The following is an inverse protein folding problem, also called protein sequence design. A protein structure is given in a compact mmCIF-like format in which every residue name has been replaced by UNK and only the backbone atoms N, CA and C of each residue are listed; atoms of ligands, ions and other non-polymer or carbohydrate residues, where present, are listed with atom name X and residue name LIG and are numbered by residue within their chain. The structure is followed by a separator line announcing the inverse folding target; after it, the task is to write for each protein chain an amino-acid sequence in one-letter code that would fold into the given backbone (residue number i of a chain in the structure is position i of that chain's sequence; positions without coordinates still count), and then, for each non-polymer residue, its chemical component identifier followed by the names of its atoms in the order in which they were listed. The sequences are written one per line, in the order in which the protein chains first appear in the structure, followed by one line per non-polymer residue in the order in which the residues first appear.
data_IF_001917722089
#
_entry.id   IF_001917722089
#
_cell.length_a   1.000
_cell.length_b   1.000
_cell.length_c   1.000
_cell.angle_alpha   90.00
_cell.angle_beta   90.00
_cell.angle_gamma   90.00
#
_symmetry.space_group_name_H-M   'P 1'
#
loop_
_entity.id
_entity.type
_entity.pdbx_description
1 polymer ?
#
# COMPACT_ATOMS: atom_id res chain seq x y z
N UNK A 1 -24.04 -14.50 21.74
CA UNK A 1 -24.53 -14.12 20.88
C UNK A 1 -24.94 -14.58 19.64
N UNK A 2 -25.28 -14.68 18.46
CA UNK A 2 -25.60 -14.75 17.35
C UNK A 2 -24.73 -13.94 16.78
N UNK A 3 -23.79 -14.80 15.84
CA UNK A 3 -22.36 -13.64 15.11
C UNK A 3 -23.04 -12.42 14.25
N UNK A 4 -22.74 -11.84 14.04
CA UNK A 4 -23.27 -10.59 13.04
C UNK A 4 -23.15 -11.34 11.78
N UNK A 5 -24.04 -11.59 10.69
CA UNK A 5 -23.92 -12.34 9.70
C UNK A 5 -22.97 -11.68 8.59
N UNK A 6 -22.23 -12.44 8.00
CA UNK A 6 -21.31 -12.14 6.56
C UNK A 6 -21.83 -11.31 5.52
N UNK A 7 -21.76 -9.95 5.29
CA UNK A 7 -22.43 -9.76 4.18
C UNK A 7 -22.02 -10.16 2.72
N UNK A 8 -22.90 -10.44 1.87
CA UNK A 8 -22.88 -11.32 0.63
C UNK A 8 -23.17 -10.04 -0.52
N UNK A 9 -21.85 -9.71 -1.21
CA UNK A 9 -22.23 -8.51 -2.82
C UNK A 9 -21.97 -9.40 -3.72
N UNK A 10 -23.10 -8.71 -4.69
CA UNK A 10 -22.57 -8.87 -6.17
C UNK A 10 -21.88 -8.05 -6.62
N UNK A 11 -21.43 -7.62 -7.96
CA UNK A 11 -21.09 -6.95 -8.32
C UNK A 11 -22.11 -5.43 -8.77
N UNK A 12 -23.07 -5.33 -8.48
CA UNK A 12 -24.29 -4.49 -8.96
C UNK A 12 -24.57 -4.07 -7.39
N UNK A 13 -24.21 -4.55 -6.29
CA UNK A 13 -24.15 -3.97 -4.55
C UNK A 13 -23.14 -2.94 -4.46
N UNK A 14 -23.70 -1.96 -3.72
CA UNK A 14 -22.58 -1.19 -3.22
C UNK A 14 -21.81 -2.10 -1.75
N UNK A 15 -20.65 -1.32 -1.97
CA UNK A 15 -19.62 -1.74 -0.65
C UNK A 15 -20.66 -1.34 0.51
N UNK A 16 -20.84 -1.98 1.29
CA UNK A 16 -21.29 -1.87 2.83
C UNK A 16 -20.53 -0.74 3.49
N UNK A 17 -21.26 -0.10 4.53
CA UNK A 17 -20.44 0.98 5.48
C UNK A 17 -19.75 0.46 6.52
N UNK A 18 -18.22 1.17 6.82
CA UNK A 18 -17.34 0.54 7.20
C UNK A 18 -17.64 -0.05 8.55
N UNK A 19 -18.50 0.72 9.50
CA UNK A 19 -18.84 0.09 10.71
C UNK A 19 -19.95 -1.02 10.66
N UNK A 20 -19.98 -1.70 10.04
CA UNK A 20 -20.44 -2.76 9.91
C UNK A 20 -19.78 -3.72 9.37
N UNK A 21 -18.24 -3.43 9.62
CA UNK A 21 -17.41 -4.47 9.82
C UNK A 21 -17.48 -5.68 11.06
N UNK A 22 -17.03 -6.72 11.16
CA UNK A 22 -17.16 -7.61 11.92
C UNK A 22 -15.98 -7.02 13.32
N UNK A 23 -16.50 -6.81 14.21
CA UNK A 23 -15.78 -6.24 15.75
C UNK A 23 -14.89 -7.27 15.86
N UNK A 24 -13.95 -6.73 17.32
CA UNK A 24 -12.62 -7.75 17.86
C UNK A 24 -12.78 -8.60 18.19
N UNK A 25 -13.88 -9.59 18.69
CA UNK A 25 -14.53 -10.45 19.37
C UNK A 25 -14.71 -11.33 18.09
N UNK A 26 -14.90 -11.09 16.97
CA UNK A 26 -15.33 -11.96 15.58
C UNK A 26 -13.98 -13.04 15.32
N UNK A 27 -14.65 -14.08 14.95
CA UNK A 27 -13.33 -14.90 13.82
C UNK A 27 -12.51 -14.08 12.96
N UNK A 28 -12.94 -13.23 12.24
CA UNK A 28 -12.75 -12.28 11.04
C UNK A 28 -12.48 -10.53 11.53
N UNK A 29 -11.93 -10.45 12.49
CA UNK A 29 -12.50 -8.89 13.08
C UNK A 29 -11.82 -8.15 11.62
N UNK A 30 -12.43 -6.85 11.22
CA UNK A 30 -12.35 -6.50 9.88
C UNK A 30 -13.14 -6.50 9.01
N UNK A 31 -13.67 -7.81 8.51
CA UNK A 31 -13.98 -8.54 7.35
C UNK A 31 -15.29 -7.66 7.40
N UNK A 32 -15.85 -7.11 6.31
CA UNK A 32 -16.63 -6.31 6.21
C UNK A 32 -17.78 -6.57 5.11
N UNK A 33 -17.54 -7.37 3.79
CA UNK A 33 -18.04 -8.22 2.85
C UNK A 33 -17.46 -9.59 2.39
N UNK A 34 -18.33 -10.05 1.79
CA UNK A 34 -17.74 -11.35 0.26
C UNK A 34 -18.36 -10.91 -0.87
N UNK A 35 -17.43 -11.44 -1.44
CA UNK A 35 -18.19 -11.76 -2.79
C UNK A 35 -18.00 -10.39 -4.09
N UNK A 36 -18.71 -10.13 -5.33
CA UNK A 36 -18.36 -9.63 -6.06
C UNK A 36 -17.14 -9.75 -7.13
N UNK A 37 -17.08 -9.00 -7.91
CA UNK A 37 -15.47 -8.97 -8.84
C UNK A 37 -14.77 -7.72 -8.01
N UNK A 38 -13.28 -8.25 -8.32
CA UNK A 38 -12.31 -7.56 -8.28
C UNK A 38 -11.96 -6.46 -9.42
N UNK A 39 -12.65 -5.52 -9.60
CA UNK A 39 -12.39 -4.43 -10.94
C UNK A 39 -11.80 -3.22 -10.48
N UNK A 40 -10.83 -2.54 -11.37
CA UNK A 40 -10.24 -1.18 -11.08
C UNK A 40 -11.22 0.00 -10.42
N UNK A 41 -12.53 -0.42 -11.18
CA UNK A 41 -13.08 0.95 -10.67
C UNK A 41 -14.12 0.43 -8.96
N UNK A 42 -14.35 -0.84 -8.67
CA UNK A 42 -14.33 -1.61 -6.86
C UNK A 42 -13.39 -1.04 -6.63
N UNK A 43 -12.24 -1.23 -7.18
CA UNK A 43 -11.18 -1.15 -6.38
C UNK A 43 -11.18 0.39 -5.84
N UNK A 44 -11.02 1.61 -6.60
CA UNK A 44 -11.15 2.91 -6.70
C UNK A 44 -12.48 3.51 -5.62
N UNK A 45 -13.28 2.92 -5.81
CA UNK A 45 -14.94 2.80 -4.75
C UNK A 45 -14.64 2.31 -3.48
N UNK A 46 -13.78 1.01 -2.80
CA UNK A 46 -13.37 0.65 -2.00
C UNK A 46 -12.34 1.46 -1.10
N UNK A 47 -11.33 1.95 -2.02
CA UNK A 47 -10.07 2.85 -1.25
C UNK A 47 -10.88 4.17 -0.39
N UNK A 48 -11.46 4.92 -1.51
CA UNK A 48 -12.10 5.88 -1.17
C UNK A 48 -13.10 5.95 -0.14
N UNK A 49 -13.42 4.58 0.72
CA UNK A 49 -14.36 4.61 1.69
C UNK A 49 -13.35 3.49 2.50
N UNK A 50 -12.24 3.57 2.59
CA UNK A 50 -11.01 2.77 3.53
C UNK A 50 -11.27 1.21 3.53
N UNK A 51 -11.78 0.48 2.58
CA UNK A 51 -11.70 -0.44 2.34
C UNK A 51 -10.79 -1.24 1.27
N UNK A 52 -10.36 -2.22 1.49
CA UNK A 52 -9.64 -2.97 0.62
C UNK A 52 -9.76 -4.43 0.92
N UNK A 53 -9.44 -5.27 -1.00
CA UNK A 53 -9.67 -6.51 -0.85
C UNK A 53 -8.37 -7.70 -0.20
N UNK A 54 -8.54 -8.44 0.33
CA UNK A 54 -7.60 -9.42 0.92
C UNK A 54 -8.29 -10.90 0.92
N UNK A 55 -7.77 -11.73 0.62
CA UNK A 55 -8.58 -13.13 -0.07
C UNK A 55 -7.09 -14.14 -0.11
N UNK A 56 -7.16 -15.17 -0.28
CA UNK A 56 -6.83 -16.86 -0.81
C UNK A 56 -7.20 -16.87 -1.97
N UNK A 57 -6.22 -17.39 -2.88
CA UNK A 57 -6.32 -17.68 -4.07
C UNK A 57 -7.77 -18.86 -4.13
N UNK A 58 -8.82 -18.99 -4.76
CA UNK A 58 -9.90 -19.79 -4.95
C UNK A 58 -10.95 -19.47 -3.70
N UNK A 59 -10.71 -18.36 -2.87
CA UNK A 59 -11.73 -18.11 -2.07
C UNK A 59 -12.24 -17.08 -3.04
N UNK A 60 -13.75 -16.35 -2.20
CA UNK A 60 -14.54 -15.36 -2.90
C UNK A 60 -13.84 -14.28 -2.58
N UNK A 61 -13.73 -12.91 -3.26
CA UNK A 61 -13.12 -11.58 -2.85
C UNK A 61 -13.71 -11.22 -1.39
N UNK A 62 -12.79 -11.17 -0.01
CA UNK A 62 -12.99 -10.59 1.17
C UNK A 62 -12.53 -9.10 1.28
N UNK A 63 -13.67 -8.10 1.23
CA UNK A 63 -13.78 -6.81 1.66
C UNK A 63 -13.35 -6.67 2.65
N UNK A 64 -12.13 -5.43 3.46
CA UNK A 64 -11.89 -5.37 4.67
C UNK A 64 -11.97 -3.97 5.10
N UNK A 65 -12.19 -3.61 6.31
CA UNK A 65 -12.24 -2.34 7.28
C UNK A 65 -11.49 -2.65 8.40
N UNK A 66 -10.60 -2.82 8.75
CA UNK A 66 -10.03 -3.08 10.31
C UNK A 66 -10.25 -2.45 10.97
N UNK A 67 -10.41 -2.35 12.49
CA UNK A 67 -10.46 -1.38 13.42
C UNK A 67 -9.22 -1.89 14.40
N UNK A 68 -7.94 -1.62 15.39
CA UNK A 68 -8.17 -0.46 14.20
C UNK A 68 -7.02 -0.56 13.17
N UNK A 69 -6.77 0.89 12.18
CA UNK A 69 -6.28 0.67 10.85
C UNK A 69 -4.46 1.18 11.38
N UNK A 70 -3.78 0.07 10.58
CA UNK A 70 -2.39 0.46 10.69
C UNK A 70 -1.77 1.31 9.72
N UNK A 71 -1.25 2.38 9.92
CA UNK A 71 -0.95 3.51 9.31
C UNK A 71 0.40 3.71 9.36
N UNK A 72 1.22 4.60 8.59
CA UNK A 72 2.46 5.20 8.80
C UNK A 72 2.30 6.74 8.09
N UNK A 73 2.16 7.76 9.33
CA UNK A 73 2.17 9.14 9.53
C UNK A 73 4.03 9.46 8.59
N UNK A 74 3.89 10.06 7.37
CA UNK A 74 5.49 10.72 6.97
C UNK A 74 5.96 11.14 7.71
N UNK A 75 6.02 11.66 8.48
CA UNK A 75 6.51 12.55 9.14
C UNK A 75 7.58 12.09 10.43
N UNK A 76 6.44 10.91 10.88
CA UNK A 76 7.24 9.69 11.58
C UNK A 76 7.55 8.48 11.50
N UNK A 77 8.48 8.47 9.87
CA UNK A 77 9.05 7.39 9.27
C UNK A 77 10.28 7.32 10.05
N UNK A 78 10.98 6.36 10.80
CA UNK A 78 11.96 5.94 11.21
C UNK A 78 13.27 5.44 10.28
N UNK A 79 14.41 6.26 10.14
CA UNK A 79 15.50 6.22 9.68
C UNK A 79 16.60 5.79 10.65
N UNK A 80 16.45 4.77 10.14
CA UNK A 80 17.83 3.82 11.59
C UNK A 80 19.22 4.26 10.86
N UNK A 81 19.88 4.31 11.79
CA UNK A 81 21.71 4.43 11.22
C UNK A 81 22.09 3.79 10.42
N UNK A 82 21.58 2.05 10.15
CA UNK A 82 21.94 1.12 9.15
C UNK A 82 21.09 1.87 7.96
N UNK A 83 19.88 1.98 8.17
CA UNK A 83 19.07 2.62 6.76
C UNK A 83 20.06 3.71 6.28
N UNK A 84 20.60 4.46 6.89
CA UNK A 84 20.72 5.86 6.44
C UNK A 84 22.26 5.55 5.59
N UNK A 85 23.09 4.59 6.39
CA UNK A 85 24.29 3.83 5.84
C UNK A 85 24.29 3.20 4.35
N UNK A 86 22.73 2.65 4.26
CA UNK A 86 22.42 1.97 2.90
C UNK A 86 22.16 3.01 1.99
N UNK A 87 21.08 3.64 2.22
CA UNK A 87 20.96 5.17 1.35
C UNK A 87 22.12 6.01 0.87
N UNK A 88 23.06 6.00 1.84
CA UNK A 88 24.15 7.38 1.62
C UNK A 88 24.96 6.52 0.65
N UNK A 89 25.43 4.49 0.35
CA UNK A 89 25.75 4.35 -0.61
C UNK A 89 24.75 3.87 -1.96
N UNK A 90 23.82 3.78 -1.49
CA UNK A 90 22.79 3.74 -2.40
C UNK A 90 23.33 4.87 -3.74
N UNK A 91 23.09 6.30 -3.31
CA UNK A 91 22.67 7.64 -4.13
C UNK A 91 24.11 7.85 -4.52
N UNK A 92 25.39 7.36 -4.10
CA UNK A 92 26.41 7.49 -4.70
C UNK A 92 27.26 6.67 -5.26
N UNK A 93 26.36 5.78 -5.84
CA UNK A 93 26.90 3.99 -6.58
C UNK A 93 25.78 5.33 -8.12
N UNK A 94 26.79 5.68 -9.37
CA UNK A 94 25.68 5.33 -10.44
C UNK A 94 25.04 4.18 -11.36
N UNK A 95 25.36 3.00 -10.74
CA UNK A 95 24.21 1.78 -11.40
C UNK A 95 23.09 1.84 -10.36
N UNK A 96 23.25 2.74 -9.48
CA UNK A 96 21.55 2.83 -8.76
C UNK A 96 20.60 4.05 -9.29
N UNK A 97 19.47 3.51 -9.53
CA UNK A 97 18.61 4.03 -9.96
C UNK A 97 17.36 4.02 -9.58
N UNK A 98 16.70 5.10 -8.93
CA UNK A 98 15.10 4.85 -8.72
C UNK A 98 13.98 5.35 -9.63
N UNK A 99 13.11 4.58 -10.17
CA UNK A 99 12.30 5.05 -11.33
C UNK A 99 10.98 4.85 -10.28
N UNK A 100 10.11 5.08 -11.15
CA UNK A 100 8.44 5.59 -10.51
C UNK A 100 7.49 5.06 -12.20
N UNK A 101 6.36 4.26 -11.84
CA UNK A 101 5.57 3.61 -12.95
C UNK A 101 6.43 3.08 -14.14
N UNK A 102 7.70 2.86 -14.28
CA UNK A 102 8.33 2.07 -15.34
C UNK A 102 8.17 0.46 -15.80
N UNK A 103 8.06 -0.11 -14.34
CA UNK A 103 8.11 -1.67 -14.99
C UNK A 103 6.65 -1.50 -13.91
N UNK A 104 5.65 -1.41 -13.87
CA UNK A 104 4.21 -1.76 -12.53
C UNK A 104 4.30 -3.02 -12.81
N UNK A 105 4.10 -3.67 -13.93
CA UNK A 105 3.66 -4.97 -14.48
C UNK A 105 4.77 -6.10 -13.37
N UNK A 106 5.86 -5.30 -13.17
CA UNK A 106 7.13 -6.48 -12.59
C UNK A 106 7.12 -6.23 -11.53
N UNK A 107 6.90 -4.73 -10.99
CA UNK A 107 6.61 -5.11 -9.13
C UNK A 107 5.66 -5.62 -9.05
N UNK A 108 4.16 -5.53 -9.29
CA UNK A 108 3.43 -6.46 -8.68
C UNK A 108 3.32 -7.68 -8.95
N UNK A 109 4.07 -8.72 -10.15
CA UNK A 109 4.35 -9.74 -10.19
C UNK A 109 5.64 -10.26 -9.63
N UNK A 110 6.37 -9.45 -8.95
CA UNK A 110 7.57 -9.85 -7.65
C UNK A 110 7.20 -9.82 -6.53
N UNK A 111 5.65 -8.85 -6.50
CA UNK A 111 5.33 -9.07 -4.74
C UNK A 111 4.68 -10.39 -4.82
N UNK A 112 3.61 -10.47 -5.87
CA UNK A 112 3.12 -11.69 -5.88
C UNK A 112 4.01 -13.14 -5.97
N UNK A 113 5.16 -13.14 -6.32
CA UNK A 113 5.98 -14.24 -5.85
C UNK A 113 6.68 -14.46 -4.75
N UNK A 114 6.63 -13.18 -4.03
CA UNK A 114 7.95 -13.59 -2.72
C UNK A 114 6.98 -13.83 -1.48
N UNK A 115 7.80 -15.02 -0.86
CA UNK A 115 7.32 -15.61 0.13
C UNK A 115 7.19 -15.28 1.34
N UNK A 116 5.91 -14.97 2.23
CA UNK A 116 5.66 -14.02 3.02
C UNK A 116 5.91 -14.80 4.26
N UNK A 117 6.13 -14.63 5.86
CA UNK A 117 6.31 -15.43 6.82
C UNK A 117 4.89 -15.60 7.38
N UNK A 118 4.44 -16.84 7.78
CA UNK A 118 3.32 -17.29 7.78
C UNK A 118 1.98 -17.11 6.81
N UNK A 119 2.28 -17.45 6.04
CA UNK A 119 1.40 -17.46 4.86
C UNK A 119 1.67 -18.44 3.57
N UNK A 120 0.61 -19.34 3.43
CA UNK A 120 1.00 -20.49 2.53
C UNK A 120 0.65 -19.91 1.42
N UNK A 121 1.74 -19.53 0.30
CA UNK A 121 1.09 -19.16 -0.99
C UNK A 121 0.94 -17.06 -1.20
N UNK A 122 0.30 -16.88 -2.15
CA UNK A 122 -0.04 -14.79 -2.18
C UNK A 122 -1.13 -15.06 -2.55
N UNK A 123 -1.29 -13.66 -1.64
CA UNK A 123 -3.17 -13.29 -2.06
C UNK A 123 -3.00 -12.24 -3.14
N UNK A 124 -1.86 -12.05 -3.96
CA UNK A 124 -1.57 -11.52 -5.70
C UNK A 124 -2.13 -12.67 -6.54
N UNK A 125 -3.02 -12.73 -6.66
CA UNK A 125 -3.74 -13.62 -7.87
C UNK A 125 -4.12 -13.07 -8.82
N UNK A 126 -3.98 -13.66 -9.84
CA UNK A 126 -3.80 -13.02 -11.49
C UNK A 126 -5.33 -12.23 -11.24
N UNK A 127 -6.32 -12.17 -11.09
CA UNK A 127 -7.21 -11.24 -11.11
C UNK A 127 -6.87 -10.24 -10.48
N UNK A 128 -6.23 -10.03 -8.99
CA UNK A 128 -5.69 -8.93 -8.39
C UNK A 128 -4.95 -8.27 -9.24
N UNK A 129 -3.47 -8.72 -9.88
CA UNK A 129 -2.61 -8.30 -11.08
C UNK A 129 -3.59 -7.52 -12.03
N UNK A 130 -4.27 -8.09 -12.65
CA UNK A 130 -5.02 -7.22 -13.62
C UNK A 130 -5.89 -6.59 -13.22
N UNK A 131 -6.55 -6.56 -11.94
CA UNK A 131 -7.21 -5.53 -11.36
C UNK A 131 -6.41 -3.80 -11.06
N UNK A 132 -5.18 -4.22 -10.26
CA UNK A 132 -4.47 -3.29 -9.81
C UNK A 132 -3.47 -2.62 -11.12
N UNK A 133 -3.29 -3.57 -12.52
CA UNK A 133 -2.99 -3.13 -13.67
C UNK A 133 -3.42 -2.16 -14.40
N UNK A 134 -4.91 -2.21 -14.55
CA UNK A 134 -6.23 -1.89 -14.84
C UNK A 134 -6.02 -0.16 -13.85
N UNK A 135 -5.78 -0.31 -12.57
CA UNK A 135 -6.24 0.66 -11.53
C UNK A 135 -4.98 1.64 -12.30
N UNK A 136 -3.61 1.33 -12.65
CA UNK A 136 -2.86 1.93 -13.03
C UNK A 136 -2.63 2.31 -14.20
N UNK A 137 -3.11 1.82 -15.05
CA UNK A 137 -3.74 2.65 -16.55
C UNK A 137 -4.46 3.81 -16.50
N UNK A 138 -5.35 3.48 -14.93
CA UNK A 138 -6.37 4.70 -14.97
C UNK A 138 -5.41 5.73 -14.13
N UNK A 139 -4.12 5.88 -13.67
CA UNK A 139 -3.30 6.70 -13.00
C UNK A 139 -3.59 6.83 -11.56
N UNK A 140 -3.88 5.42 -10.91
CA UNK A 140 -4.33 5.10 -9.45
C UNK A 140 -3.52 4.76 -9.00
N UNK A 141 -2.98 3.60 -9.31
CA UNK A 141 -1.58 2.65 -8.78
C UNK A 141 -0.47 3.01 -9.40
N UNK A 142 0.41 2.90 -8.36
CA UNK A 142 1.98 3.83 -8.78
C UNK A 142 3.23 2.91 -8.18
N UNK A 143 3.90 2.20 -8.94
CA UNK A 143 5.13 1.37 -8.26
C UNK A 143 6.63 2.08 -8.23
N UNK A 144 7.05 1.65 -6.81
CA UNK A 144 8.22 2.48 -6.53
C UNK A 144 9.57 1.36 -6.81
N UNK A 145 10.42 1.54 -7.39
CA UNK A 145 11.39 0.72 -8.33
C UNK A 145 12.89 1.16 -8.10
N UNK A 146 13.49 -0.21 -7.38
CA UNK A 146 15.20 0.07 -7.17
C UNK A 146 15.10 -0.56 -8.17
N UNK A 147 16.42 0.11 -8.74
CA UNK A 147 17.60 -0.88 -10.21
C UNK A 147 18.77 -0.57 -9.49
N UNK A 148 19.62 -1.94 -10.04
CA UNK A 148 20.91 -1.47 -9.84
C UNK A 148 21.34 -2.28 -11.24
N UNK A 149 22.16 -1.69 -12.31
CA UNK A 149 22.87 -2.22 -13.33
C UNK A 149 21.80 -2.47 -14.59
N UNK A 150 20.32 -1.64 -14.65
CA UNK A 150 19.28 -2.05 -15.23
C UNK A 150 18.51 -3.46 -14.69
N UNK A 151 18.96 -3.95 -13.59
CA UNK A 151 18.01 -5.12 -12.94
C UNK A 151 17.44 -4.52 -11.78
N UNK A 152 15.76 -4.91 -12.11
CA UNK A 152 15.01 -4.66 -10.68
C UNK A 152 15.22 -5.45 -9.80
N UNK A 153 15.45 -4.75 -8.63
CA UNK A 153 16.35 -5.50 -7.77
C UNK A 153 15.28 -5.15 -6.46
N UNK A 154 14.53 -4.78 -6.32
CA UNK A 154 13.53 -4.25 -5.36
C UNK A 154 12.08 -3.54 -5.66
N UNK A 155 11.43 -3.26 -4.98
CA UNK A 155 10.03 -2.16 -4.91
C UNK A 155 9.02 -2.57 -4.01
N UNK A 156 7.60 -1.87 -4.52
CA UNK A 156 7.13 -1.57 -3.58
C UNK A 156 5.53 -1.02 -4.93
N UNK A 157 4.20 -1.01 -5.09
CA UNK A 157 3.35 -0.93 -5.48
C UNK A 157 2.15 -0.08 -4.13
N UNK A 158 1.27 0.54 -4.51
CA UNK A 158 0.34 0.88 -3.96
C UNK A 158 -0.64 2.21 -5.05
N UNK A 159 -1.74 2.50 -4.33
CA UNK A 159 -2.95 3.42 -4.85
C UNK A 159 -2.85 5.25 -4.30
N UNK A 160 -3.06 5.67 -4.99
CA UNK A 160 -2.87 6.90 -4.53
C UNK A 160 -4.56 7.37 -5.16
N UNK A 161 -5.08 8.13 -4.18
CA UNK A 161 -6.16 9.12 -4.73
C UNK A 161 -6.17 10.35 -3.86
N UNK A 162 -6.02 11.27 -4.46
CA UNK A 162 -5.91 12.51 -4.12
C UNK A 162 -4.26 12.89 -3.25
N UNK A 163 -4.26 13.38 -1.80
CA UNK A 163 -2.94 13.35 -1.30
C UNK A 163 -3.44 11.68 -0.29
N UNK A 164 -3.76 11.11 -0.40
CA UNK A 164 -3.74 9.44 0.25
C UNK A 164 -2.93 8.57 -0.57
N UNK A 165 -2.14 7.80 -0.01
CA UNK A 165 -1.62 6.79 -0.15
C UNK A 165 -1.48 5.30 0.34
N UNK A 166 -2.28 4.90 -0.54
CA UNK A 166 -2.44 3.12 0.07
C UNK A 166 -1.20 1.98 -0.15
N UNK A 167 -0.52 1.78 0.54
CA UNK A 167 0.82 1.36 0.61
C UNK A 167 0.11 -0.23 0.24
N UNK A 168 0.55 -1.64 -0.92
CA UNK A 168 -0.32 -2.83 -1.12
C UNK A 168 1.10 -3.63 -0.53
N UNK A 169 1.73 -3.29 -1.25
CA UNK A 169 2.87 -4.67 -1.52
C UNK A 169 4.23 -4.30 -1.78
N UNK A 170 5.04 -4.71 -1.12
CA UNK A 170 6.54 -4.38 -1.16
C UNK A 170 7.51 -5.86 -1.64
N UNK A 171 8.64 -5.87 -2.60
CA UNK A 171 9.54 -6.85 -2.67
C UNK A 171 11.06 -6.38 -2.40
N UNK A 172 11.83 -7.73 -2.13
CA UNK A 172 13.35 -7.54 -2.03
C UNK A 172 14.28 -8.28 -2.36
N UNK A 173 14.62 -8.23 -3.97
CA UNK A 173 15.55 -9.38 -4.49
C UNK A 173 16.86 -9.39 -3.63
N UNK A 174 17.04 -8.20 -3.49
CA UNK A 174 18.74 -7.66 -2.35
C UNK A 174 17.77 -6.85 -1.10
N UNK A 175 19.17 -7.07 -0.18
CA UNK A 175 18.84 -6.43 1.48
C UNK A 175 18.50 -5.03 1.21
N UNK A 176 17.84 -4.89 2.08
CA UNK A 176 17.20 -3.47 2.32
C UNK A 176 16.78 -2.81 0.81
N UNK A 177 16.34 -3.24 -0.17
CA UNK A 177 15.83 -2.81 -1.66
C UNK A 177 14.39 -2.44 -1.19
N UNK A 178 13.36 -3.35 -0.44
CA UNK A 178 12.37 -2.57 0.23
C UNK A 178 12.64 -1.09 0.75
N UNK A 179 13.14 -1.42 1.45
CA UNK A 179 12.96 -0.26 2.65
C UNK A 179 13.45 1.14 1.96
N UNK A 180 14.63 0.91 0.50
CA UNK A 180 15.10 2.12 0.10
C UNK A 180 13.76 2.55 -0.92
N UNK A 181 12.85 1.56 -1.67
CA UNK A 181 11.99 2.11 -2.08
C UNK A 181 10.69 2.39 -1.03
N UNK A 182 10.78 2.43 0.04
CA UNK A 182 9.91 2.46 0.72
C UNK A 182 10.25 4.15 1.53
N UNK A 183 11.79 4.33 1.96
CA UNK A 183 12.21 5.59 2.25
C UNK A 183 12.28 6.99 0.87
N UNK A 184 12.43 5.90 -0.48
CA UNK A 184 11.79 7.09 -1.86
C UNK A 184 10.27 7.27 -1.66
N UNK A 185 9.18 6.57 -1.49
CA UNK A 185 8.08 6.83 -1.44
C UNK A 185 7.71 7.76 -0.55
N UNK A 186 8.96 7.88 1.00
CA UNK A 186 8.50 8.62 1.84
C UNK A 186 9.14 10.22 1.43
N UNK A 187 10.21 9.92 0.86
CA UNK A 187 10.77 11.46 0.23
C UNK A 187 9.38 12.19 -0.82
N UNK A 188 9.13 10.87 -1.48
CA UNK A 188 8.38 11.68 -2.80
C UNK A 188 6.76 12.42 -2.25
N UNK A 189 6.40 11.18 -1.28
CA UNK A 189 4.94 11.82 -0.50
C UNK A 189 5.10 13.18 0.65
N UNK A 190 6.57 13.53 0.96
CA UNK A 190 6.85 14.99 1.73
C UNK A 190 6.99 16.14 0.45
N UNK A 191 7.64 15.72 -0.53
CA UNK A 191 7.37 16.65 -1.63
C UNK A 191 6.11 17.33 -1.74
N UNK A 192 5.27 16.25 -2.04
CA UNK A 192 3.89 16.30 -2.67
C UNK A 192 2.83 16.89 -1.29
N UNK A 193 3.25 16.90 -0.22
CA UNK A 193 2.10 16.85 0.65
C UNK A 193 1.11 15.53 1.32
N UNK A 194 1.83 14.36 0.74
CA UNK A 194 1.07 13.26 1.17
C UNK A 194 1.49 13.47 2.74
N UNK A 195 0.96 13.16 3.63
CA UNK A 195 0.62 13.44 4.99
C UNK A 195 0.87 11.68 5.69
N UNK A 196 -0.04 10.86 5.09
CA UNK A 196 -0.60 9.58 6.11
C UNK A 196 -0.05 8.72 4.53
N UNK A 197 0.63 7.37 4.84
CA UNK A 197 0.61 6.00 3.96
C UNK A 197 -0.47 5.13 4.73
N UNK A 198 -1.64 4.85 4.04
CA UNK A 198 -2.41 3.40 4.96
C UNK A 198 -1.48 2.08 4.35
N UNK A 199 -1.30 1.39 5.66
CA UNK A 199 -0.46 -0.09 5.79
C UNK A 199 -1.34 -0.89 5.91
N UNK A 200 -2.51 -0.53 6.03
CA UNK A 200 -3.87 -1.64 6.16
C UNK A 200 -3.80 -2.18 7.91
N UNK A 201 -2.78 -3.42 7.63
CA UNK A 201 -2.65 -4.31 8.81
C UNK A 201 -1.68 -4.31 9.58
N UNK A 202 -1.36 -4.23 11.07
CA UNK A 202 -0.26 -4.10 11.93
C UNK A 202 0.86 -5.69 11.13
N UNK A 203 2.40 -5.06 10.93
CA UNK A 203 3.37 -5.78 10.83
C UNK A 203 4.37 -5.50 11.81
N UNK A 204 5.01 -6.58 12.16
CA UNK A 204 6.49 -6.19 13.51
C UNK A 204 7.53 -5.16 12.22
N UNK A 205 7.24 -5.24 10.62
CA UNK A 205 8.72 -4.39 10.06
C UNK A 205 8.20 -3.06 9.77
N UNK A 206 6.40 -2.50 9.73
CA UNK A 206 5.94 -1.61 9.37
C UNK A 206 6.11 -0.68 10.63
N UNK A 207 5.93 -1.20 12.04
CA UNK A 207 5.85 -0.62 13.21
C UNK A 207 7.61 -0.21 13.81
N UNK A 208 8.62 -1.34 13.27
CA UNK A 208 9.94 -0.73 13.38
C UNK A 208 10.06 0.53 12.15
N UNK A 209 9.34 1.19 11.49
CA UNK A 209 9.85 1.79 10.50
C UNK A 209 8.75 3.24 10.66
N UNK A 210 8.09 3.07 11.69
CA UNK A 210 7.09 4.19 12.64
C UNK A 210 5.79 3.87 12.03
N UNK A 211 5.24 2.69 11.54
CA UNK A 211 4.10 2.78 11.35
C UNK A 211 3.16 2.83 12.85
N UNK A 212 2.02 2.93 12.99
CA UNK A 212 1.19 2.79 14.24
C UNK A 212 -0.43 2.61 13.82
N UNK A 213 -0.90 1.86 15.41
CA UNK A 213 -2.32 1.65 14.81
C UNK A 213 -3.18 3.73 14.86
N UNK A 214 -4.15 3.76 14.73
CA UNK A 214 -4.98 4.21 14.95
C UNK A 214 -6.48 4.10 15.07
N UNK A 215 -7.64 4.55 15.59
CA UNK A 215 -9.18 4.13 15.16
C UNK A 215 -9.05 4.27 14.12
N UNK A 216 -10.20 3.28 13.19
CA UNK A 216 -10.75 3.01 11.82
C UNK A 216 -11.59 5.16 12.10
N UNK A 217 -12.05 5.39 12.97
CA UNK A 217 -12.36 6.35 12.73
C UNK A 217 -12.08 7.80 12.60
N UNK A 218 -10.72 7.85 13.03
CA UNK A 218 -9.51 8.98 13.00
C UNK A 218 -9.13 8.55 11.45
N UNK A 219 -8.71 7.40 11.02
CA UNK A 219 -8.36 7.37 9.75
C UNK A 219 -9.60 7.78 8.61
N UNK A 220 -10.78 7.58 8.62
CA UNK A 220 -12.05 7.65 7.47
C UNK A 220 -12.20 9.25 7.67
N UNK A 221 -11.74 10.03 9.16
CA UNK A 221 -11.89 11.43 9.26
C UNK A 221 -10.63 11.95 8.25
N UNK A 222 -8.99 10.61 8.36
CA UNK A 222 -7.94 11.69 7.58
C UNK A 222 -8.36 11.33 5.85
N UNK A 223 -9.66 10.28 5.36
CA UNK A 223 -9.30 10.04 4.26
C UNK A 223 -10.36 11.22 4.00
N UNK A 224 -11.55 11.92 4.29
CA UNK A 224 -12.77 12.48 4.09
C UNK A 224 -11.53 14.49 3.41
N UNK A 225 -10.82 14.49 4.55
CA UNK A 225 -9.82 15.57 4.44
C UNK A 225 -9.12 15.71 3.14
N UNK A 226 -8.88 14.48 2.30
CA UNK A 226 -7.57 14.16 1.58
C UNK A 226 -7.74 13.73 0.46
N UNK A 227 -9.12 12.89 0.21
CA UNK A 227 -9.01 11.85 -1.06
C UNK A 227 -9.55 13.38 -2.52
N UNK A 228 -10.56 14.48 -1.86
CA UNK A 228 -10.87 15.23 -2.37
C UNK A 228 -9.60 16.85 -2.84
N UNK A 229 -8.05 16.38 -2.28
CA UNK A 229 -7.07 17.01 -2.78
C UNK A 229 -6.35 16.57 -3.62
N UNK A 230 -5.86 17.46 -4.52
CA UNK A 230 -5.24 17.33 -5.95
C UNK A 230 -3.87 16.03 -5.24
N UNK A 231 -4.11 15.50 -5.48
CA UNK A 231 -2.57 14.45 -5.66
C UNK A 231 -1.44 14.87 -6.53
N UNK A 232 -0.11 14.21 -6.60
CA UNK A 232 0.49 14.34 -7.54
C UNK A 232 0.08 14.37 -9.06
N UNK A 233 0.74 15.34 -9.72
CA UNK A 233 0.63 15.73 -10.85
C UNK A 233 1.35 14.44 -11.84
N UNK A 234 2.83 14.38 -11.32
CA UNK A 234 3.81 13.48 -11.89
C UNK A 234 4.03 12.65 -11.29
N UNK A 235 4.40 11.90 -11.71
CA UNK A 235 4.90 10.36 -11.29
C UNK A 235 6.50 10.16 -11.67
N UNK A 236 7.14 10.81 -11.25
CA UNK A 236 8.80 10.62 -11.64
C UNK A 236 9.48 10.76 -10.56
N UNK A 237 10.61 10.21 -10.63
CA UNK A 237 11.29 9.93 -9.34
C UNK A 237 12.78 11.47 -9.82
N UNK A 238 13.16 12.36 -8.55
CA UNK A 238 14.06 13.14 -9.05
C UNK A 238 15.14 13.17 -8.03
N UNK A 239 16.30 12.60 -8.07
CA UNK A 239 17.05 12.40 -7.34
C UNK A 239 17.39 13.43 -5.80
N UNK A 240 16.85 14.94 -6.23
CA UNK A 240 17.25 16.10 -5.45
C UNK A 240 16.39 15.76 -4.03
N UNK A 241 15.08 14.72 -4.22
CA UNK A 241 13.74 14.37 -3.18
C UNK A 241 14.51 13.57 -2.39
N UNK A 242 15.59 13.41 -2.11
CA UNK A 242 16.48 12.88 -1.01
C UNK A 242 16.41 13.50 -0.35
N UNK A 243 16.66 14.96 0.33
CA UNK A 243 16.71 15.91 0.58
C UNK A 243 15.43 16.21 2.07
N UNK A 244 14.26 15.42 1.38
CA UNK A 244 13.49 16.05 2.17
C UNK A 244 13.69 14.97 3.41
N UNK A 245 14.76 13.49 3.64
CA UNK A 245 14.76 12.45 4.61
C UNK A 245 15.68 13.54 5.49
N UNK A 246 16.12 14.55 4.95
CA UNK A 246 17.49 15.37 5.76
C UNK A 246 16.47 16.43 6.54
N UNK A 247 15.08 16.39 6.39
CA UNK A 247 14.30 17.26 7.17
C UNK A 247 13.61 16.55 8.40
N UNK A 248 14.17 16.13 9.32
CA UNK A 248 13.68 15.60 10.72
C UNK A 248 13.24 16.22 11.66
#
# INVERSE_FOLDING_TARGET
MPGTPLIWIDDNTPLPPTDQALGPDSEAPGLLAAGGSVTPQRLQEAYRSGIFPWYSPGDPPLWWSPDPRMVLPVAEFKLSLSLRKTLRRFRRDPACEIRIDTAFGAVISACAGTPREGQDGTWIAPEIIAAYSGLHEMGYAHSVEIWVNGELIGGLYGVCIGAMFFGESMFARRTDASKIALAALIAFCRYHGIALIDCQQRTRHLASLGAREVPRADFEAHLTRTLGVPGPVSWTYDPALWTMLDRA
#
